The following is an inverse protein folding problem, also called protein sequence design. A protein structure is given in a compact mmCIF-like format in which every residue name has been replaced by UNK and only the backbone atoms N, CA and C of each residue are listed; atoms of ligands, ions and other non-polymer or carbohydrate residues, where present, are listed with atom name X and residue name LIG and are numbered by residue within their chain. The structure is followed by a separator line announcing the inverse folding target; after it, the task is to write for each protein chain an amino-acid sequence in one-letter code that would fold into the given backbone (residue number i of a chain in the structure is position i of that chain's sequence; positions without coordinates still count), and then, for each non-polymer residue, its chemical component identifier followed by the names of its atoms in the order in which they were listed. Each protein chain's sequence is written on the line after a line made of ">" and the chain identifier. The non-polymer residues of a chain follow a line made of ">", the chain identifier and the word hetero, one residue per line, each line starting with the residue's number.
data_IF_901053347738
#
_entry.id   IF_901053347738
#
_cell.length_a   1.000
_cell.length_b   1.000
_cell.length_c   1.000
_cell.angle_alpha   90.00
_cell.angle_beta   90.00
_cell.angle_gamma   90.00
#
_symmetry.space_group_name_H-M   'P 1'
#
loop_
_entity.id
_entity.type
_entity.pdbx_description
1 polymer ?
#
# COMPACT_ATOMS: atom_id res chain seq x y z
N UNK A 1 -19.20 -1.76 7.77
CA UNK A 1 -18.65 -2.46 6.24
C UNK A 1 -17.33 -3.37 6.55
N UNK A 2 -17.23 -4.16 6.13
CA UNK A 2 -16.30 -5.20 5.99
C UNK A 2 -14.52 -4.75 5.86
N UNK A 3 -13.86 -4.44 6.77
CA UNK A 3 -12.64 -3.67 6.35
C UNK A 3 -11.73 -5.14 5.39
N UNK A 4 -11.53 -4.44 4.64
CA UNK A 4 -11.18 -5.36 3.27
C UNK A 4 -9.68 -5.37 3.06
N UNK A 5 -8.78 -6.32 3.44
CA UNK A 5 -7.60 -6.37 3.40
C UNK A 5 -7.47 -6.72 2.37
N UNK A 6 -6.50 -5.63 1.63
CA UNK A 6 -6.13 -5.90 -0.15
C UNK A 6 -4.55 -6.25 0.47
N UNK A 7 -4.16 -7.55 -0.98
CA UNK A 7 -3.35 -8.21 -1.27
C UNK A 7 -2.18 -7.13 -2.18
N UNK A 8 -1.11 -6.82 -2.19
CA UNK A 8 -0.18 -6.09 -3.04
C UNK A 8 -0.62 -6.34 -4.66
N UNK A 9 -1.16 -6.97 -5.03
CA UNK A 9 -1.84 -7.23 -6.37
C UNK A 9 -3.55 -6.31 -6.65
N UNK A 10 -3.90 -6.12 -5.53
CA UNK A 10 -5.47 -5.55 -5.33
C UNK A 10 -4.90 -3.94 -5.03
N UNK A 11 -3.87 -3.66 -4.12
CA UNK A 11 -3.56 -2.56 -3.57
C UNK A 11 -2.72 -1.39 -4.64
N UNK A 12 -2.01 -2.32 -5.49
CA UNK A 12 -1.39 -2.26 -6.90
C UNK A 12 -2.57 -1.64 -7.66
N UNK A 13 -3.32 -1.96 -8.68
CA UNK A 13 -4.08 -2.36 -9.57
C UNK A 13 -5.28 -0.64 -8.77
N UNK A 14 -5.21 -0.75 -7.48
CA UNK A 14 -6.01 0.71 -7.07
C UNK A 14 -5.33 1.86 -7.06
N UNK A 15 -3.72 1.61 -7.02
CA UNK A 15 -3.36 3.17 -7.08
C UNK A 15 -2.49 2.97 -8.43
N UNK A 16 -2.85 2.33 -9.38
CA UNK A 16 -2.54 2.07 -10.51
C UNK A 16 -0.99 2.13 -10.87
N UNK A 17 -0.54 1.92 -10.32
CA UNK A 17 1.27 0.96 -9.96
C UNK A 17 1.57 -0.21 -10.00
N UNK A 18 2.61 -0.54 -10.32
CA UNK A 18 3.40 -2.00 -10.76
C UNK A 18 3.45 -2.33 -9.76
N UNK A 19 2.89 -3.49 -9.44
CA UNK A 19 2.94 -4.26 -8.24
C UNK A 19 4.63 -3.73 -7.65
N UNK A 20 6.11 -4.28 -8.61
CA UNK A 20 7.26 -3.77 -8.36
C UNK A 20 7.07 -2.57 -7.44
N UNK A 21 6.87 -1.32 -7.64
CA UNK A 21 6.63 0.19 -7.31
C UNK A 21 6.16 -0.65 -5.37
N UNK A 22 4.98 -1.44 -4.95
CA UNK A 22 4.83 -1.21 -4.07
C UNK A 22 5.38 -2.16 -3.27
N UNK A 23 6.38 -3.43 -3.88
CA UNK A 23 7.35 -3.74 -3.24
C UNK A 23 8.66 -2.94 -3.14
N UNK A 24 8.93 -1.95 -3.80
CA UNK A 24 9.77 -0.84 -3.22
C UNK A 24 9.67 0.14 -2.35
N UNK A 25 8.30 0.27 -2.30
CA UNK A 25 7.42 1.42 -0.85
C UNK A 25 7.60 0.28 0.18
N UNK A 26 7.19 -1.29 0.52
CA UNK A 26 7.56 -2.06 1.39
C UNK A 26 8.41 -2.09 1.91
N UNK A 27 9.93 -2.27 1.04
CA UNK A 27 11.11 -2.30 0.78
C UNK A 27 11.70 -1.16 2.40
N UNK A 28 11.07 0.30 1.39
CA UNK A 28 12.04 1.38 2.42
C UNK A 28 10.66 1.47 3.43
N UNK A 29 9.58 1.05 3.59
CA UNK A 29 8.53 0.99 4.52
C UNK A 29 8.11 2.56 4.66
N UNK A 30 7.86 2.61 3.45
CA UNK A 30 7.30 3.52 2.71
C UNK A 30 5.69 3.76 2.87
N UNK A 31 5.05 2.55 2.58
CA UNK A 31 3.16 2.42 2.03
C UNK A 31 3.00 1.50 3.85
N UNK A 32 1.66 2.30 4.05
CA UNK A 32 1.71 1.91 5.40
C UNK A 32 0.69 0.01 4.86
N UNK A 33 1.04 -0.81 5.72
CA UNK A 33 1.40 -2.09 5.54
C UNK A 33 1.38 -3.05 6.73
N UNK A 34 0.60 -4.35 7.04
CA UNK A 34 0.54 -4.68 7.89
C UNK A 34 0.80 -6.63 7.48
N UNK A 35 1.43 -7.29 8.42
CA UNK A 35 2.39 -8.47 8.13
C UNK A 35 0.97 -9.85 8.33
N UNK A 36 -0.05 -10.45 7.75
CA UNK A 36 -0.60 -11.11 8.27
C UNK A 36 0.16 -13.06 7.55
N UNK A 37 0.83 -13.16 8.54
CA UNK A 37 1.54 -14.15 8.93
C UNK A 37 2.51 -14.32 7.39
N UNK A 38 2.73 -14.71 6.18
CA UNK A 38 3.67 -14.74 5.62
C UNK A 38 3.26 -13.65 4.11
N UNK A 39 2.29 -12.86 3.81
CA UNK A 39 1.58 -11.94 2.97
C UNK A 39 1.40 -10.80 3.88
N UNK A 40 1.76 -9.78 2.72
CA UNK A 40 1.31 -8.02 3.20
C UNK A 40 0.18 -7.99 2.83
N UNK A 41 -0.83 -6.95 3.97
CA UNK A 41 -1.70 -7.12 3.86
C UNK A 41 -2.48 -5.20 3.66
N UNK A 42 -2.85 -5.19 3.16
CA UNK A 42 -3.14 -3.17 3.00
C UNK A 42 -4.68 -3.30 3.35
N UNK A 43 -4.62 -1.74 4.60
CA UNK A 43 -5.87 -1.32 4.60
C UNK A 43 -6.15 -0.34 3.27
N UNK A 44 -7.24 -0.13 3.09
CA UNK A 44 -7.65 0.70 2.14
C UNK A 44 -7.98 2.39 2.69
N UNK A 45 -8.60 2.41 3.77
CA UNK A 45 -8.63 3.82 4.62
C UNK A 45 -6.94 4.55 4.54
N UNK A 46 -6.02 3.48 5.63
CA UNK A 46 -5.01 3.77 6.02
C UNK A 46 -4.37 4.02 4.20
N UNK A 47 -4.15 3.43 3.18
CA UNK A 47 -3.82 4.00 2.29
C UNK A 47 -4.03 4.88 1.74
N UNK A 48 -5.60 5.42 1.60
CA UNK A 48 -5.84 6.32 1.12
C UNK A 48 -5.31 7.49 1.91
N UNK A 49 -5.73 7.21 3.05
CA UNK A 49 -5.08 8.77 3.97
C UNK A 49 -3.88 9.06 3.80
N UNK A 50 -2.83 7.89 4.06
CA UNK A 50 -1.31 8.00 3.02
C UNK A 50 -1.28 8.81 1.90
N UNK A 51 -1.93 8.52 0.69
CA UNK A 51 -1.92 9.41 -0.28
C UNK A 51 -2.08 10.63 -0.09
N UNK A 52 -3.40 10.88 0.30
CA UNK A 52 -3.99 12.14 0.58
C UNK A 52 -2.92 13.14 1.42
N UNK A 53 -2.52 12.48 1.87
CA UNK A 53 -1.35 13.49 2.92
C UNK A 53 -0.02 13.36 1.66
N UNK A 54 -0.09 13.53 1.03
CA UNK A 54 1.00 13.57 0.04
C UNK A 54 2.60 12.60 0.38
N UNK A 55 2.55 11.78 1.05
CA UNK A 55 3.80 11.26 1.52
C UNK A 55 3.97 9.88 0.45
N UNK A 56 2.77 10.17 -0.64
CA UNK A 56 3.56 8.89 -1.68
C UNK A 56 3.93 9.59 -2.81
N UNK A 57 4.29 11.02 -2.69
CA UNK A 57 5.00 11.41 -3.70
C UNK A 57 6.12 11.61 -3.60
N UNK A 58 7.26 11.23 -3.92
CA UNK A 58 9.03 11.03 -3.44
C UNK A 58 9.09 12.18 -3.57
N UNK A 59 9.54 13.05 -2.55
CA UNK A 59 10.45 14.08 -2.48
C UNK A 59 12.11 13.57 -3.02
N UNK A 60 11.89 13.43 -4.13
CA UNK A 60 13.60 13.20 -4.83
C UNK A 60 13.98 14.30 -5.29
#
# INVERSE_FOLDING_TARGET
>A
MIEKWMSVSEIAEYLGVAAITIYRWLEKSQIPAHRVGKQWRFDLQEVDAWVKSGSAASRD
#
